data_IF_927005646887
#
_entry.id   IF_927005646887
#
_cell.length_a   1.000
_cell.length_b   1.000
_cell.length_c   1.000
_cell.angle_alpha   90.00
_cell.angle_beta   90.00
_cell.angle_gamma   90.00
#
_symmetry.space_group_name_H-M   'P 1'
#
loop_
_entity.id
_entity.type
_entity.pdbx_description
1 polymer ?
#
# COMPACT_ATOMS: atom_id res chain seq x y z
N UNK A 1 -16.93 -2.68 25.60
CA UNK A 1 -17.01 -1.43 25.12
C UNK A 1 -16.17 -1.86 23.72
N UNK A 2 -16.76 -0.85 22.86
CA UNK A 2 -16.88 -1.57 21.73
C UNK A 2 -15.15 -0.42 21.03
N UNK A 3 -14.70 -0.35 21.13
CA UNK A 3 -13.05 0.25 20.83
C UNK A 3 -13.67 0.51 19.10
N UNK A 4 -14.00 1.80 19.05
CA UNK A 4 -14.16 2.08 17.59
C UNK A 4 -12.70 2.82 17.09
N UNK A 5 -12.40 1.93 16.62
CA UNK A 5 -11.12 2.24 15.49
C UNK A 5 -11.36 2.99 14.67
N UNK A 6 -10.68 4.35 15.42
CA UNK A 6 -10.54 5.57 14.12
C UNK A 6 -9.84 4.78 13.14
N UNK A 7 -10.32 4.46 12.03
CA UNK A 7 -9.67 4.00 10.55
C UNK A 7 -8.95 5.22 10.44
N UNK A 8 -7.78 5.54 9.91
CA UNK A 8 -7.03 6.56 10.09
C UNK A 8 -7.80 6.95 8.64
N UNK A 9 -7.99 8.12 8.19
CA UNK A 9 -8.92 9.29 7.55
C UNK A 9 -7.59 9.23 6.52
N UNK A 10 -7.93 8.41 5.27
CA UNK A 10 -6.91 8.91 3.87
C UNK A 10 -7.77 10.18 3.28
N UNK A 11 -6.76 11.30 3.45
CA UNK A 11 -7.26 12.57 2.62
C UNK A 11 -7.08 12.87 1.38
N UNK A 12 -6.49 12.06 0.61
CA UNK A 12 -5.72 11.81 -0.96
C UNK A 12 -6.66 10.39 -1.88
N UNK A 13 -7.36 9.70 -0.97
CA UNK A 13 -8.03 8.64 -1.54
C UNK A 13 -9.88 8.61 -1.28
N UNK A 14 -10.50 9.14 -1.65
CA UNK A 14 -11.98 8.96 -1.74
C UNK A 14 -12.38 7.92 -2.93
N UNK A 15 -13.08 7.02 -2.14
CA UNK A 15 -13.90 5.44 -3.25
C UNK A 15 -14.55 6.25 -4.47
N UNK A 16 -15.21 6.83 -4.04
CA UNK A 16 -16.68 7.46 -4.89
C UNK A 16 -16.14 8.66 -6.23
N UNK A 17 -14.45 8.55 -5.91
CA UNK A 17 -13.96 9.59 -7.21
C UNK A 17 -12.60 8.79 -7.39
N UNK A 18 -11.53 8.55 -6.94
CA UNK A 18 -10.39 8.02 -6.96
C UNK A 18 -10.63 6.35 -7.24
N UNK A 19 -11.70 5.59 -6.62
CA UNK A 19 -12.15 4.39 -6.59
C UNK A 19 -12.67 3.55 -7.35
N UNK A 20 -13.31 5.12 -8.44
CA UNK A 20 -14.61 4.01 -9.23
C UNK A 20 -14.08 2.88 -10.07
N UNK A 21 -12.87 2.57 -10.85
CA UNK A 21 -12.36 1.37 -11.31
C UNK A 21 -12.33 0.14 -10.63
N UNK A 22 -12.79 0.61 -9.47
CA UNK A 22 -12.78 -0.70 -8.51
C UNK A 22 -14.28 -0.76 -7.96
N UNK A 23 -15.12 0.24 -7.76
CA UNK A 23 -16.26 -0.07 -7.25
C UNK A 23 -17.17 -0.71 -8.66
N UNK A 24 -16.65 -0.13 -9.56
CA UNK A 24 -17.29 -0.90 -11.32
C UNK A 24 -17.04 -2.62 -10.99
N UNK A 25 -15.97 -2.91 -10.62
CA UNK A 25 -15.74 -4.18 -10.22
C UNK A 25 -16.20 -5.23 -9.24
N UNK A 26 -16.56 -4.40 -8.37
CA UNK A 26 -17.36 -4.67 -7.36
C UNK A 26 -16.40 -5.05 -5.74
N UNK A 27 -15.67 -4.26 -6.07
CA UNK A 27 -14.74 -3.89 -4.56
C UNK A 27 -15.38 -3.21 -3.96
N UNK A 28 -15.81 -2.90 -2.82
CA UNK A 28 -16.19 -2.77 -1.84
C UNK A 28 -15.64 -1.43 -1.24
N UNK A 29 -14.63 -1.92 -0.80
CA UNK A 29 -13.38 -1.01 -0.30
C UNK A 29 -11.76 -1.26 -0.66
N UNK A 30 -11.90 -0.33 -2.12
CA UNK A 30 -10.59 -0.32 -2.69
C UNK A 30 -9.28 0.18 -1.57
N UNK A 31 -9.59 0.61 -0.70
CA UNK A 31 -8.48 1.11 -0.02
C UNK A 31 -7.81 0.61 0.78
N UNK A 32 -8.31 -0.97 1.54
CA UNK A 32 -8.24 -2.14 1.87
C UNK A 32 -7.71 -3.33 1.11
N UNK A 33 -8.30 -3.11 -0.11
CA UNK A 33 -7.87 -4.22 -1.39
C UNK A 33 -6.68 -3.93 -1.50
N UNK A 34 -6.28 -2.57 -2.05
CA UNK A 34 -4.29 -2.11 -2.92
C UNK A 34 -3.88 -2.50 -1.20
N UNK A 35 -4.18 -1.89 -0.10
CA UNK A 35 -2.86 -2.24 0.74
C UNK A 35 -2.71 -3.22 1.11
N UNK A 36 -4.00 -4.49 1.65
CA UNK A 36 -3.74 -5.65 1.50
C UNK A 36 -2.84 -6.58 0.25
N UNK A 37 -3.11 -6.38 -1.35
CA UNK A 37 -2.53 -6.59 -2.24
C UNK A 37 -0.90 -5.94 -2.10
N UNK A 38 -0.63 -4.68 -1.50
CA UNK A 38 0.39 -4.51 -1.03
C UNK A 38 1.30 -5.46 -0.50
N UNK A 39 0.80 -5.39 0.99
CA UNK A 39 1.43 -6.41 1.67
C UNK A 39 2.18 -7.62 1.36
N UNK A 40 1.37 -8.03 0.28
CA UNK A 40 1.29 -9.29 -0.23
C UNK A 40 3.40 -9.41 -0.95
N UNK A 41 3.30 -7.97 -1.71
CA UNK A 41 4.31 -8.12 -2.05
C UNK A 41 5.66 -7.45 -1.93
N UNK A 42 6.48 -8.36 -0.65
CA UNK A 42 7.31 -7.94 0.01
C UNK A 42 8.38 -8.34 -1.06
N UNK A 43 8.57 -8.22 -2.35
CA UNK A 43 9.64 -8.71 -3.60
C UNK A 43 9.05 -7.37 -4.04
N UNK A 44 8.96 -6.19 -3.55
CA UNK A 44 8.76 -5.46 -4.01
C UNK A 44 9.63 -4.06 -3.28
N UNK A 45 10.08 -4.54 -2.37
CA UNK A 45 10.61 -3.76 -0.89
C UNK A 45 11.96 -3.64 -1.44
N UNK A 46 12.53 -2.46 -1.65
CA UNK A 46 14.01 -2.20 -2.11
C UNK A 46 15.07 -2.48 -1.59
N UNK A 47 14.78 -2.60 -0.45
CA UNK A 47 15.88 -2.75 1.16
C UNK A 47 15.76 -4.64 1.30
N UNK A 48 16.54 -5.13 1.52
CA UNK A 48 17.13 -6.56 2.25
C UNK A 48 17.00 -6.57 3.67
N UNK A 49 16.11 -7.29 4.31
CA UNK A 49 16.36 -7.65 5.56
C UNK A 49 17.70 -8.14 6.06
N UNK A 50 18.42 -7.50 7.60
CA UNK A 50 19.62 -8.06 8.46
C UNK A 50 19.07 -8.36 9.72
N UNK A 51 20.03 -9.16 10.02
CA UNK A 51 20.46 -9.90 10.97
C UNK A 51 18.90 -11.21 11.59
N UNK A 52 18.46 -11.50 10.02
CA UNK A 52 17.25 -12.71 10.09
C UNK A 52 16.33 -12.15 10.62
N UNK A 53 15.61 -10.71 9.85
CA UNK A 53 14.77 -9.78 10.63
C UNK A 53 14.30 -10.15 8.81
N UNK A 54 12.56 -10.16 9.22
CA UNK A 54 11.82 -9.98 7.99
C UNK A 54 11.79 -8.68 7.82
N UNK A 55 11.97 -8.16 6.62
CA UNK A 55 11.47 -6.74 5.96
C UNK A 55 9.70 -6.87 5.95
N UNK A 56 9.08 -6.40 6.77
CA UNK A 56 7.51 -5.72 5.69
C UNK A 56 7.07 -4.40 5.42
N UNK A 57 6.18 -4.40 5.29
CA UNK A 57 5.30 -3.12 5.15
C UNK A 57 4.51 -2.84 6.25
N UNK A 58 4.65 -1.31 6.84
CA UNK A 58 3.60 -0.63 7.72
C UNK A 58 2.55 0.00 7.64
N UNK A 59 2.88 1.43 7.73
CA UNK A 59 2.00 2.10 7.51
C UNK A 59 1.50 2.29 5.63
N UNK A 60 0.44 2.28 4.97
CA UNK A 60 -0.06 2.20 3.49
C UNK A 60 -0.97 3.21 3.44
N UNK A 61 -0.54 4.45 2.93
CA UNK A 61 -1.42 4.96 2.51
C UNK A 61 -2.25 5.40 0.78
N UNK A 62 -3.28 5.43 -0.04
CA UNK A 62 -3.14 5.79 -1.22
C UNK A 62 -2.60 7.26 -1.67
N UNK A 63 -2.26 7.47 -2.30
CA UNK A 63 -2.56 9.34 -3.09
C UNK A 63 -3.06 8.90 -4.41
N UNK A 64 -4.46 9.61 -4.62
CA UNK A 64 -5.33 9.63 -5.74
C UNK A 64 -5.35 8.10 -6.40
N UNK A 65 -5.86 8.05 -7.14
CA UNK A 65 -5.95 6.88 -7.88
C UNK A 65 -4.70 6.01 -9.02
N UNK A 66 -3.54 6.61 -8.46
CA UNK A 66 -2.32 5.79 -9.09
C UNK A 66 -1.25 5.49 -8.47
N UNK A 67 -1.33 6.29 -7.56
CA UNK A 67 0.11 6.19 -6.51
C UNK A 67 -0.41 5.53 -4.68
N UNK A 68 0.21 4.78 -4.42
CA UNK A 68 0.39 4.45 -2.89
C UNK A 68 2.13 5.00 -2.23
N UNK A 69 1.78 5.35 -1.33
CA UNK A 69 3.35 5.55 -0.14
C UNK A 69 2.85 4.24 0.81
N UNK A 70 4.06 3.48 1.15
CA UNK A 70 4.59 2.63 1.98
C UNK A 70 5.60 2.99 2.74
N UNK A 71 5.55 2.73 3.92
CA UNK A 71 7.02 2.46 4.96
C UNK A 71 7.16 0.91 5.19
N UNK A 72 8.21 0.72 5.29
CA UNK A 72 8.52 -0.95 5.63
C UNK A 72 10.19 -1.16 6.65
N UNK A 73 9.70 -2.17 7.00
CA UNK A 73 11.01 -2.50 8.06
C UNK A 73 10.94 -3.73 8.36
N UNK A 74 12.12 -4.34 8.86
CA UNK A 74 12.67 -5.55 9.99
C UNK A 74 12.96 -5.34 10.97
N UNK A 75 12.73 -4.08 11.49
CA UNK A 75 13.34 -3.75 13.05
C UNK A 75 14.57 -2.79 13.27
N UNK A 76 15.35 -3.32 12.23
CA UNK A 76 16.47 -2.19 12.36
C UNK A 76 16.84 -1.42 10.60
N UNK A 77 16.53 -1.81 9.59
CA UNK A 77 16.53 -1.41 8.42
C UNK A 77 14.60 -0.30 8.67
N UNK A 78 14.79 1.00 7.94
CA UNK A 78 13.44 1.76 7.85
C UNK A 78 13.64 2.01 6.32
N UNK A 79 12.68 1.94 5.86
CA UNK A 79 12.27 3.27 4.44
C UNK A 79 10.97 3.42 4.22
N UNK A 80 10.97 4.16 3.03
CA UNK A 80 9.86 4.43 2.71
C UNK A 80 9.54 4.72 0.91
N UNK A 81 9.09 3.52 0.48
CA UNK A 81 8.63 4.00 -1.36
C UNK A 81 7.22 4.66 -1.77
N UNK A 82 7.39 4.86 -2.88
CA UNK A 82 6.28 5.54 -3.86
C UNK A 82 5.98 4.67 -4.93
N UNK A 83 5.23 3.77 -4.93
CA UNK A 83 4.51 2.83 -5.61
C UNK A 83 3.45 3.03 -6.74
N UNK A 84 3.69 3.03 -8.09
CA UNK A 84 2.69 3.08 -8.66
C UNK A 84 1.61 1.74 -8.67
N UNK A 85 0.27 1.77 -8.90
CA UNK A 85 -0.65 0.90 -9.10
C UNK A 85 -1.59 0.90 -9.87
N UNK A 86 -2.02 -0.74 -10.67
CA UNK A 86 -3.50 -0.49 -11.25
C UNK A 86 -3.59 -1.74 -11.28
N UNK A 87 -5.60 -1.53 -11.52
CA UNK A 87 -6.49 -2.67 -11.21
C UNK A 87 -6.66 -3.03 -12.62
N UNK A 88 -6.50 -4.38 -13.06
CA UNK A 88 -6.64 -4.97 -14.03
C UNK A 88 -7.99 -5.36 -14.49
N UNK A 89 -8.20 -5.96 -15.79
CA UNK A 89 -9.64 -6.42 -16.08
C UNK A 89 -10.12 -7.38 -15.43
N UNK A 90 -8.91 -8.31 -14.27
CA UNK A 90 -8.87 -9.35 -14.00
C UNK A 90 -9.42 -9.74 -12.46
N UNK A 91 -9.50 -7.82 -11.82
CA UNK A 91 -9.17 -7.65 -10.49
C UNK A 91 -7.87 -8.36 -9.84
N UNK A 92 -6.76 -7.71 -10.33
CA UNK A 92 -5.75 -8.14 -9.72
C UNK A 92 -4.97 -6.88 -10.00
N UNK A 93 -3.91 -6.72 -8.95
CA UNK A 93 -2.88 -5.35 -8.75
C UNK A 93 -1.55 -5.23 -9.33
N UNK A 94 -1.23 -4.74 -10.21
CA UNK A 94 -0.09 -5.21 -10.91
C UNK A 94 0.54 -3.28 -9.78
N UNK A 95 1.92 -3.79 -9.43
CA UNK A 95 2.71 -2.72 -8.62
C UNK A 95 4.00 -2.26 -9.67
N UNK A 96 4.66 -0.94 -9.13
CA UNK A 96 5.62 -0.91 -9.85
C UNK A 96 6.77 0.67 -8.78
N UNK A 97 7.26 0.05 -8.33
CA UNK A 97 8.24 0.99 -7.31
C UNK A 97 8.84 2.14 -8.82
N UNK A 98 8.46 3.24 -7.87
CA UNK A 98 8.49 4.83 -8.52
C UNK A 98 9.71 5.53 -7.70
N UNK A 99 9.89 5.56 -6.49
CA UNK A 99 10.72 6.01 -5.21
C UNK A 99 11.14 5.23 -4.44
N UNK A 100 12.16 5.17 -4.15
CA UNK A 100 12.39 4.84 -2.64
C UNK A 100 13.51 5.62 -2.18
N UNK A 101 13.10 5.69 -0.26
CA UNK A 101 14.51 6.40 0.22
C UNK A 101 14.65 5.13 1.82
N UNK A 102 15.69 4.99 1.15
CA UNK A 102 16.19 4.14 2.85
C UNK A 102 17.03 5.08 3.21
N UNK A 103 16.63 5.27 4.78
CA UNK A 103 17.85 5.74 5.89
C UNK A 103 18.60 4.74 6.42
N UNK A 104 19.80 4.41 5.93
CA UNK A 104 20.94 4.33 6.13
C UNK A 104 20.81 4.68 8.25
#
# INVERSE_FOLDING_TARGET
MIKISQSEKNYWFDKDFNGVQFTRQGIANPEEFVKNALRKRADLIPSEAVLGGTISFGKIQLLGNKWVIADYSDGHIQGRSIYEYQLNDKKELVFKVLASNDTE
#
